data_IF_097674426380
#
_entry.id   IF_097674426380
#
_cell.length_a   1.000
_cell.length_b   1.000
_cell.length_c   1.000
_cell.angle_alpha   90.00
_cell.angle_beta   90.00
_cell.angle_gamma   90.00
#
_symmetry.space_group_name_H-M   'P 1'
#
loop_
_entity.id
_entity.type
_entity.pdbx_description
1 polymer ?
#
# COMPACT_ATOMS: atom_id res chain seq x y z
N UNK A 1 -55.91 22.10 -65.73
CA UNK A 1 -54.89 23.40 -64.35
C UNK A 1 -56.27 23.57 -63.12
N UNK A 2 -56.19 22.51 -62.37
CA UNK A 2 -55.20 22.01 -61.47
C UNK A 2 -55.39 21.08 -60.83
N UNK A 3 -54.92 19.80 -60.51
CA UNK A 3 -55.69 18.43 -59.75
C UNK A 3 -55.55 19.35 -58.26
N UNK A 4 -56.47 18.52 -57.40
CA UNK A 4 -55.94 18.50 -56.13
C UNK A 4 -54.96 18.45 -54.94
N UNK A 5 -53.76 18.71 -55.52
CA UNK A 5 -52.63 19.41 -54.62
C UNK A 5 -52.60 18.72 -52.60
N UNK A 6 -54.08 18.96 -52.47
CA UNK A 6 -55.05 19.21 -51.52
C UNK A 6 -54.99 17.82 -50.52
N UNK A 7 -55.36 16.95 -51.34
CA UNK A 7 -55.88 15.38 -51.08
C UNK A 7 -54.16 14.54 -50.66
N UNK A 8 -53.60 14.62 -51.11
CA UNK A 8 -51.89 14.22 -51.12
C UNK A 8 -51.32 14.65 -50.01
N UNK A 9 -51.05 15.91 -49.68
CA UNK A 9 -50.77 16.87 -48.68
C UNK A 9 -51.27 16.31 -46.88
N UNK A 10 -52.59 16.42 -46.76
CA UNK A 10 -53.05 15.92 -46.08
C UNK A 10 -53.25 14.24 -45.90
N UNK A 11 -52.92 13.65 -46.69
CA UNK A 11 -52.63 12.23 -46.16
C UNK A 11 -51.05 12.30 -45.95
N UNK A 12 -49.91 13.07 -46.54
CA UNK A 12 -48.64 13.01 -46.57
C UNK A 12 -48.51 13.19 -44.91
N UNK A 13 -49.26 14.28 -44.06
CA UNK A 13 -49.12 15.02 -43.25
C UNK A 13 -49.60 14.20 -42.00
N UNK A 14 -50.56 13.57 -42.16
CA UNK A 14 -51.17 12.56 -41.06
C UNK A 14 -49.82 11.39 -41.23
N UNK A 15 -49.57 10.90 -42.49
CA UNK A 15 -48.16 9.68 -42.61
C UNK A 15 -47.29 10.47 -42.05
N UNK A 16 -46.72 11.59 -42.04
CA UNK A 16 -45.33 11.80 -41.73
C UNK A 16 -45.52 12.55 -39.96
N UNK A 17 -46.73 12.51 -39.59
CA UNK A 17 -46.87 12.65 -37.98
C UNK A 17 -46.79 11.25 -37.23
N UNK A 18 -47.81 10.17 -37.70
CA UNK A 18 -47.33 9.14 -37.61
C UNK A 18 -46.08 8.57 -37.90
N UNK A 19 -45.27 8.77 -38.61
CA UNK A 19 -44.44 8.27 -38.78
C UNK A 19 -43.03 9.22 -37.41
N UNK A 20 -43.16 10.11 -37.72
CA UNK A 20 -42.86 10.86 -36.59
C UNK A 20 -42.72 10.47 -35.30
N UNK A 21 -43.82 10.15 -34.78
CA UNK A 21 -44.53 9.74 -33.50
C UNK A 21 -43.39 8.37 -32.82
N UNK A 22 -43.41 7.50 -34.16
CA UNK A 22 -42.64 6.37 -34.38
C UNK A 22 -41.39 6.35 -34.47
N UNK A 23 -40.77 7.28 -34.77
CA UNK A 23 -39.09 7.67 -35.24
C UNK A 23 -38.89 8.31 -33.93
N UNK A 24 -39.57 9.09 -33.50
CA UNK A 24 -39.26 10.15 -32.01
C UNK A 24 -39.56 8.96 -30.84
N UNK A 25 -40.18 7.95 -30.48
CA UNK A 25 -40.13 6.68 -29.94
C UNK A 25 -39.52 5.70 -30.14
N UNK A 26 -38.53 5.61 -31.16
CA UNK A 26 -37.61 4.67 -31.59
C UNK A 26 -35.81 5.29 -31.23
N UNK A 27 -36.17 6.49 -31.85
CA UNK A 27 -34.95 7.20 -30.83
C UNK A 27 -35.05 7.59 -29.60
N UNK A 28 -36.28 7.91 -28.78
CA UNK A 28 -36.53 7.73 -26.96
C UNK A 28 -36.02 6.47 -27.02
N UNK A 29 -36.14 5.41 -27.23
CA UNK A 29 -35.58 3.85 -27.13
C UNK A 29 -34.05 3.70 -27.15
N UNK A 30 -33.65 4.01 -28.24
CA UNK A 30 -31.98 4.65 -28.10
C UNK A 30 -31.21 5.03 -27.47
N UNK A 31 -32.21 6.35 -26.83
CA UNK A 31 -31.20 7.28 -26.28
C UNK A 31 -31.48 6.06 -24.95
N UNK A 32 -32.27 5.96 -24.60
CA UNK A 32 -32.77 5.14 -22.91
C UNK A 32 -31.54 4.06 -23.27
N UNK A 33 -31.54 2.90 -23.83
CA UNK A 33 -30.51 1.89 -24.26
C UNK A 33 -29.22 2.50 -24.15
N UNK A 34 -28.86 3.04 -24.80
CA UNK A 34 -27.57 4.31 -24.79
C UNK A 34 -27.13 4.90 -23.44
N UNK A 35 -27.94 5.14 -22.95
CA UNK A 35 -27.98 6.06 -21.01
C UNK A 35 -27.53 4.64 -20.27
N UNK A 36 -28.41 3.72 -20.63
CA UNK A 36 -28.22 2.40 -19.97
C UNK A 36 -26.76 1.68 -19.75
N UNK A 37 -26.54 1.54 -20.98
CA UNK A 37 -24.93 1.27 -21.59
C UNK A 37 -24.10 2.01 -20.80
N UNK A 38 -23.92 3.17 -20.98
CA UNK A 38 -22.88 4.29 -20.19
C UNK A 38 -22.91 3.98 -19.28
N UNK A 39 -24.43 3.93 -17.71
CA UNK A 39 -24.71 3.72 -16.63
C UNK A 39 -23.62 2.14 -16.26
N UNK A 40 -24.01 1.26 -16.88
CA UNK A 40 -23.59 -0.43 -16.72
C UNK A 40 -22.13 -0.10 -17.26
N UNK A 41 -21.35 0.51 -17.83
CA UNK A 41 -19.93 0.54 -18.13
C UNK A 41 -19.57 1.11 -17.13
N UNK A 42 -20.08 2.45 -16.68
CA UNK A 42 -19.36 3.51 -15.06
C UNK A 42 -19.40 2.84 -14.39
N UNK A 43 -20.56 1.79 -13.79
CA UNK A 43 -20.64 0.93 -13.08
C UNK A 43 -19.56 -0.15 -13.01
N UNK A 44 -19.34 -0.54 -14.08
CA UNK A 44 -18.43 -1.68 -14.05
C UNK A 44 -17.08 -1.30 -14.39
N UNK A 45 -16.58 -0.25 -15.02
CA UNK A 45 -15.38 0.78 -14.75
C UNK A 45 -15.03 1.23 -13.22
N UNK A 46 -15.84 1.38 -12.23
CA UNK A 46 -15.60 1.72 -10.85
C UNK A 46 -15.61 0.32 -9.85
N UNK A 47 -15.91 -1.05 -10.22
CA UNK A 47 -15.87 -1.91 -9.74
C UNK A 47 -14.53 -2.57 -10.21
N UNK A 48 -14.04 -2.44 -11.46
CA UNK A 48 -12.94 -2.82 -12.19
C UNK A 48 -11.45 -1.51 -11.08
N UNK A 49 -11.70 -0.39 -11.14
CA UNK A 49 -10.98 0.21 -10.41
C UNK A 49 -10.78 -0.02 -9.05
N UNK A 50 -11.72 -0.48 -8.28
CA UNK A 50 -11.75 -0.55 -6.13
C UNK A 50 -11.22 -1.97 -6.86
N UNK A 51 -11.48 -3.28 -7.68
CA UNK A 51 -10.67 -5.09 -7.36
C UNK A 51 -9.30 -4.20 -7.77
N UNK A 52 -9.03 -2.91 -8.60
CA UNK A 52 -7.62 -2.91 -8.95
C UNK A 52 -6.77 -2.53 -8.14
N UNK A 53 -7.44 -1.44 -7.20
CA UNK A 53 -6.75 -0.47 -6.43
C UNK A 53 -6.90 -1.50 -4.88
N UNK A 54 -7.47 -2.58 -4.86
CA UNK A 54 -7.24 -3.55 -3.73
C UNK A 54 -6.11 -4.68 -3.94
N UNK A 55 -5.92 -5.14 -5.21
CA UNK A 55 -5.18 -5.98 -5.69
C UNK A 55 -3.16 -5.17 -5.71
N UNK A 56 -3.40 -4.11 -5.84
CA UNK A 56 -2.52 -2.83 -5.64
C UNK A 56 -1.96 -2.77 -4.03
N UNK A 57 -2.84 -2.47 -3.02
CA UNK A 57 -2.99 -2.45 -1.73
C UNK A 57 -2.17 -3.61 -1.12
N UNK A 58 -3.00 -4.85 -1.43
CA UNK A 58 -2.29 -5.95 -1.49
C UNK A 58 -0.79 -6.09 -1.79
N UNK A 59 -0.50 -5.99 -2.68
CA UNK A 59 0.96 -6.01 -3.68
C UNK A 59 2.35 -5.36 -3.02
N UNK A 60 1.44 -3.66 -2.40
CA UNK A 60 2.26 -2.83 -1.76
C UNK A 60 2.45 -3.48 -0.50
N UNK A 61 1.78 -3.76 0.29
CA UNK A 61 1.83 -4.81 1.96
C UNK A 61 2.79 -5.49 1.79
N UNK A 62 2.34 -6.52 1.02
CA UNK A 62 3.46 -7.69 0.32
C UNK A 62 4.84 -7.76 0.32
N UNK A 63 5.01 -6.03 -0.61
CA UNK A 63 6.19 -5.81 -0.55
C UNK A 63 7.38 -5.36 0.34
N UNK A 64 6.09 -4.42 1.43
CA UNK A 64 6.69 -3.71 2.61
C UNK A 64 6.89 -4.82 3.70
N UNK A 65 6.18 -5.76 3.90
CA UNK A 65 6.47 -7.31 4.47
C UNK A 65 7.63 -7.83 3.77
N UNK A 66 8.64 -7.76 2.42
CA UNK A 66 9.59 -8.32 2.39
C UNK A 66 10.79 -7.30 2.56
N UNK A 67 10.08 -6.55 2.68
CA UNK A 67 11.58 -5.41 2.18
C UNK A 67 12.16 -5.14 4.12
N UNK A 68 11.01 -5.07 5.22
CA UNK A 68 11.04 -5.14 6.19
C UNK A 68 11.54 -6.80 6.92
N UNK A 69 11.33 -7.62 6.30
CA UNK A 69 12.01 -8.97 6.48
C UNK A 69 13.55 -8.84 6.02
N UNK A 70 13.97 -8.33 5.04
CA UNK A 70 15.61 -8.01 4.85
C UNK A 70 15.70 -7.23 5.60
N UNK A 71 15.48 -5.97 6.04
CA UNK A 71 16.21 -4.93 6.34
C UNK A 71 15.81 -5.49 8.57
N UNK A 72 15.08 -6.64 8.78
CA UNK A 72 15.38 -7.00 10.06
C UNK A 72 16.78 -7.92 9.86
N UNK A 73 17.02 -8.76 8.57
CA UNK A 73 18.14 -9.67 8.51
C UNK A 73 19.64 -9.09 8.13
N UNK A 74 19.06 -7.76 7.46
CA UNK A 74 20.93 -7.00 7.66
C UNK A 74 20.46 -5.99 9.35
N UNK A 75 19.87 -6.26 9.97
CA UNK A 75 20.12 -5.93 11.06
C UNK A 75 20.76 -6.47 12.27
N UNK A 76 20.16 -7.75 11.85
CA UNK A 76 21.06 -8.95 12.45
C UNK A 76 22.31 -9.24 12.14
N UNK A 77 22.19 -9.49 11.24
CA UNK A 77 23.99 -9.31 10.74
C UNK A 77 24.96 -8.28 11.34
N UNK A 78 24.21 -6.85 11.18
CA UNK A 78 25.28 -5.66 11.80
C UNK A 78 25.27 -6.09 12.91
N UNK A 79 24.68 -6.81 14.08
CA UNK A 79 24.51 -6.71 15.23
C UNK A 79 25.28 -8.60 15.63
N UNK A 80 25.37 -8.97 14.76
CA UNK A 80 26.71 -10.63 14.76
C UNK A 80 27.72 -9.98 14.70
N UNK A 81 28.13 -9.34 13.54
CA UNK A 81 29.10 -9.03 13.06
C UNK A 81 30.09 -7.83 14.43
N UNK A 82 29.10 -6.68 14.86
CA UNK A 82 29.39 -6.02 16.35
C UNK A 82 29.84 -7.16 17.01
N UNK A 83 28.99 -7.62 17.50
CA UNK A 83 29.62 -9.08 18.95
C UNK A 83 30.56 -9.98 18.38
N UNK A 84 30.91 -10.08 17.28
CA UNK A 84 32.42 -10.83 16.95
C UNK A 84 33.37 -9.64 17.06
N UNK A 85 33.40 -9.06 16.82
CA UNK A 85 34.03 -8.11 16.40
C UNK A 85 34.29 -7.62 17.96
N UNK A 86 33.28 -7.40 19.07
CA UNK A 86 33.53 -6.92 20.33
C UNK A 86 34.41 -8.26 21.47
N UNK A 87 33.92 -9.56 20.75
CA UNK A 87 34.24 -11.01 21.01
C UNK A 87 36.15 -10.94 20.75
N UNK A 88 36.54 -10.44 19.90
CA UNK A 88 37.91 -10.46 19.21
C UNK A 88 38.58 -9.32 19.86
N UNK A 89 38.41 -7.92 20.22
CA UNK A 89 38.80 -7.43 20.66
C UNK A 89 38.70 -7.49 22.31
N UNK A 90 38.53 -8.47 22.90
CA UNK A 90 38.02 -9.03 24.27
C UNK A 90 39.46 -10.20 24.53
N UNK A 91 39.49 -10.91 23.50
CA UNK A 91 40.59 -11.87 23.19
C UNK A 91 41.71 -11.05 23.20
N UNK A 92 41.85 -9.83 22.53
CA UNK A 92 43.38 -9.45 22.52
C UNK A 92 43.86 -8.47 23.92
N UNK A 93 42.98 -8.25 24.35
CA UNK A 93 42.97 -7.50 25.82
C UNK A 93 43.61 -9.10 26.48
N UNK A 94 42.97 -9.91 27.10
CA UNK A 94 43.44 -11.08 27.45
C UNK A 94 44.74 -11.37 26.74
N UNK A 95 44.87 -11.75 25.53
CA UNK A 95 46.31 -12.25 25.24
C UNK A 95 47.33 -11.05 25.67
N UNK A 96 46.97 -9.71 25.60
CA UNK A 96 48.00 -8.57 25.85
C UNK A 96 48.27 -9.07 27.84
N UNK A 97 47.32 -8.95 28.46
CA UNK A 97 46.84 -9.27 29.77
C UNK A 97 48.31 -10.70 29.49
N UNK A 98 48.31 -11.34 29.66
CA UNK A 98 48.66 -12.96 29.51
C UNK A 98 50.49 -12.36 28.91
N UNK A 99 50.58 -11.89 27.99
CA UNK A 99 51.86 -11.32 27.49
C UNK A 99 52.44 -10.50 28.49
N UNK A 100 51.89 -9.38 29.24
CA UNK A 100 52.28 -8.68 30.19
C UNK A 100 52.85 -9.22 31.43
N UNK A 101 51.75 -10.03 31.87
CA UNK A 101 52.41 -10.68 33.01
C UNK A 101 53.41 -11.97 32.99
N UNK A 102 53.31 -12.26 31.62
CA UNK A 102 54.54 -13.26 31.18
C UNK A 102 55.89 -12.47 31.33
N UNK A 103 56.02 -10.91 30.65
CA UNK A 103 57.25 -10.06 30.73
C UNK A 103 57.48 -9.79 32.31
N UNK A 104 56.59 -9.55 33.48
CA UNK A 104 56.62 -9.13 34.73
C UNK A 104 57.29 -10.33 35.51
N UNK A 105 57.20 -11.78 35.19
CA UNK A 105 57.52 -12.64 35.57
C UNK A 105 58.61 -12.85 34.90
N UNK A 106 59.26 -12.54 33.86
CA UNK A 106 60.84 -12.52 33.20
C UNK A 106 61.27 -11.85 33.75
N UNK A 107 61.07 -10.34 34.16
CA UNK A 107 61.87 -9.05 34.91
C UNK A 107 62.26 -10.17 36.60
N UNK A 108 61.14 -10.26 37.43
CA UNK A 108 61.35 -11.04 38.54
C UNK A 108 62.21 -12.36 38.46
N UNK A 109 62.40 -12.95 37.22
CA UNK A 109 63.43 -13.82 37.10
C UNK A 109 64.74 -13.33 36.54
N UNK A 110 64.84 -12.43 35.76
CA UNK A 110 66.10 -11.77 35.12
C UNK A 110 66.69 -11.05 36.01
N UNK A 111 66.07 -10.15 36.97
CA UNK A 111 66.84 -9.38 38.52
C UNK A 111 67.73 -10.51 39.34
N UNK A 112 66.86 -11.79 39.13
CA UNK A 112 68.06 -12.85 40.29
C UNK A 112 69.29 -12.79 39.95
N UNK A 113 69.41 -12.64 38.50
CA UNK A 113 70.90 -13.01 37.93
C UNK A 113 71.61 -11.10 38.99
N UNK A 114 71.53 -10.76 39.52
CA UNK A 114 72.26 -9.36 39.89
C UNK A 114 72.36 -9.63 41.43
N UNK A 115 72.95 -11.00 41.92
CA UNK A 115 73.33 -11.60 43.23
C UNK A 115 74.02 -9.86 43.80
N UNK A 116 73.02 -9.24 44.66
CA UNK A 116 73.52 -8.09 45.66
C UNK A 116 73.96 -9.21 47.11
N UNK A 117 75.22 -9.73 46.86
CA UNK A 117 75.39 -10.29 48.46
C UNK A 117 76.11 -8.74 49.65
N UNK A 118 74.79 -8.98 50.21
CA UNK A 118 74.51 -8.09 51.51
C UNK A 118 73.53 -8.20 52.15
N UNK A 119 72.99 -8.28 53.38
CA UNK A 119 72.03 -8.80 54.42
C UNK A 119 70.34 -7.54 54.09
N UNK A 120 70.87 -6.76 53.00
CA UNK A 120 69.86 -6.12 52.38
C UNK A 120 69.06 -6.46 51.23
N UNK A 121 69.84 -7.85 50.68
CA UNK A 121 69.07 -8.60 49.60
C UNK A 121 67.75 -9.67 49.87
N UNK A 122 67.86 -9.52 51.72
CA UNK A 122 65.99 -10.26 51.81
C UNK A 122 65.04 -9.72 51.99
N UNK A 123 65.08 -8.49 51.92
CA UNK A 123 64.00 -7.06 51.88
C UNK A 123 63.58 -6.94 50.73
N UNK A 124 64.94 -7.09 49.89
CA UNK A 124 64.59 -6.39 48.12
C UNK A 124 63.97 -7.22 47.44
N UNK A 125 63.86 -8.77 47.22
CA UNK A 125 62.83 -9.66 46.38
C UNK A 125 61.47 -9.28 47.11
N UNK A 126 61.34 -9.34 48.28
CA UNK A 126 60.05 -9.45 49.31
C UNK A 126 59.36 -8.12 48.84
N UNK A 127 59.85 -6.23 48.13
CA UNK A 127 59.71 -5.81 47.77
C UNK A 127 58.95 -5.57 46.69
N UNK A 128 60.14 -6.25 45.76
CA UNK A 128 59.65 -6.82 43.89
C UNK A 128 58.72 -7.47 44.30
N UNK A 129 58.50 -8.76 44.55
CA UNK A 129 57.04 -9.08 44.59
C UNK A 129 55.99 -8.46 45.14
N UNK A 130 55.93 -8.03 46.13
CA UNK A 130 55.09 -6.76 46.94
C UNK A 130 54.70 -6.12 45.50
N UNK A 131 55.55 -4.98 44.72
CA UNK A 131 55.25 -4.55 43.41
C UNK A 131 55.08 -5.17 42.46
N UNK A 132 55.17 -6.39 41.84
CA UNK A 132 54.38 -7.17 40.63
C UNK A 132 53.26 -7.74 40.84
N UNK A 133 53.05 -7.91 42.43
CA UNK A 133 51.93 -8.21 43.33
C UNK A 133 50.76 -6.88 42.90
N UNK A 134 51.12 -5.74 43.04
CA UNK A 134 50.16 -5.06 42.87
C UNK A 134 49.69 -4.46 41.16
N UNK A 135 50.88 -4.40 40.06
CA UNK A 135 50.84 -4.61 38.97
C UNK A 135 49.80 -5.08 38.54
N UNK A 136 49.70 -6.56 38.83
CA UNK A 136 48.65 -8.02 38.64
C UNK A 136 47.92 -7.35 38.69
N UNK A 137 47.27 -6.46 40.53
CA UNK A 137 46.11 -6.75 41.02
C UNK A 137 45.51 -5.42 40.08
N UNK A 138 46.23 -4.29 39.40
CA UNK A 138 46.05 -3.26 38.89
C UNK A 138 45.46 -3.74 37.15
N UNK A 139 46.36 -4.74 36.89
CA UNK A 139 45.51 -5.94 35.83
C UNK A 139 44.25 -6.13 35.46
N UNK A 140 44.41 -7.31 36.63
CA UNK A 140 43.24 -7.79 36.55
C UNK A 140 42.09 -7.10 36.67
N UNK A 141 42.69 -6.10 37.47
CA UNK A 141 40.97 -5.01 37.99
C UNK A 141 40.58 -4.47 36.65
N UNK A 142 41.42 -3.76 35.99
CA UNK A 142 41.52 -3.53 34.39
C UNK A 142 40.60 -4.45 33.40
N UNK A 143 41.37 -5.64 33.26
CA UNK A 143 40.84 -6.65 32.69
C UNK A 143 39.45 -6.92 33.16
N UNK A 144 39.15 -6.70 34.21
CA UNK A 144 37.43 -7.32 34.78
C UNK A 144 36.55 -5.64 34.39
N UNK A 145 37.40 -4.84 34.81
CA UNK A 145 36.30 -3.75 34.18
C UNK A 145 35.84 -3.69 32.45
N UNK A 146 36.91 -3.84 31.96
CA UNK A 146 37.06 -4.02 30.39
C UNK A 146 35.94 -5.01 30.03
N UNK A 147 35.79 -6.58 30.33
CA UNK A 147 34.95 -7.16 30.38
C UNK A 147 33.42 -6.84 31.13
N UNK A 148 32.95 -5.86 31.67
CA UNK A 148 32.16 -5.32 32.47
C UNK A 148 31.62 -4.43 31.36
N UNK A 149 32.64 -3.64 31.06
CA UNK A 149 31.99 -2.52 29.70
C UNK A 149 31.83 -3.09 28.27
N UNK A 150 32.37 -4.08 27.94
CA UNK A 150 32.31 -4.62 26.74
C UNK A 150 30.69 -5.76 26.75
N UNK A 151 30.23 -6.71 27.92
CA UNK A 151 28.88 -7.27 28.18
C UNK A 151 28.18 -5.70 27.71
N UNK A 152 28.05 -4.53 29.07
CA UNK A 152 27.51 -3.47 28.42
C UNK A 152 27.00 -3.06 27.41
N UNK A 153 28.03 -2.83 26.16
CA UNK A 153 28.27 -2.24 25.08
C UNK A 153 27.20 -3.22 24.34
N UNK A 154 27.35 -5.10 23.88
CA UNK A 154 26.64 -5.71 23.83
C UNK A 154 25.52 -5.45 24.01
N UNK A 155 25.12 -5.82 25.51
CA UNK A 155 23.70 -5.18 25.79
C UNK A 155 22.70 -3.89 25.15
N UNK A 156 23.84 -3.34 24.76
CA UNK A 156 23.24 -2.20 24.62
C UNK A 156 23.07 -2.23 23.08
N UNK A 157 23.76 -2.73 22.57
CA UNK A 157 24.08 -2.90 21.09
C UNK A 157 22.61 -3.58 20.58
N UNK A 158 22.55 -4.73 21.36
CA UNK A 158 21.18 -5.81 21.19
C UNK A 158 20.21 -5.12 21.65
N UNK A 159 20.06 -4.35 22.52
CA UNK A 159 18.51 -3.17 22.49
C UNK A 159 18.05 -2.17 21.86
N UNK A 160 18.96 -1.55 20.96
CA UNK A 160 18.89 -1.10 19.91
C UNK A 160 18.66 -2.00 18.81
N UNK A 161 19.58 -3.02 18.36
CA UNK A 161 18.86 -3.73 17.11
C UNK A 161 17.69 -4.12 17.78
N UNK A 162 16.63 -4.43 18.70
CA UNK A 162 15.37 -5.21 19.08
C UNK A 162 15.09 -3.94 18.89
N UNK A 163 15.11 -2.94 19.21
CA UNK A 163 14.41 -1.04 19.05
C UNK A 163 13.91 -1.22 17.67
N UNK A 164 15.06 -1.62 16.89
CA UNK A 164 14.83 -1.15 15.52
C UNK A 164 14.31 -2.10 14.71
N UNK A 165 14.51 -3.08 14.90
CA UNK A 165 13.47 -3.99 14.73
C UNK A 165 11.81 -4.47 15.08
N UNK A 166 11.50 -3.84 16.34
CA UNK A 166 10.46 -3.49 16.63
C UNK A 166 9.58 -2.25 15.85
N UNK A 167 10.55 -1.23 15.29
CA UNK A 167 10.33 -0.26 14.42
C UNK A 167 9.43 -0.37 13.55
N UNK A 168 10.25 -1.59 12.56
CA UNK A 168 10.56 -2.07 11.49
C UNK A 168 8.85 -2.80 11.80
N UNK A 169 8.76 -3.43 12.56
CA UNK A 169 7.33 -4.50 12.73
C UNK A 169 6.75 -3.83 12.97
N UNK A 170 6.35 -2.49 13.44
CA UNK A 170 5.08 -1.77 13.45
C UNK A 170 4.70 -1.09 12.18
N UNK A 171 6.04 -0.90 11.13
CA UNK A 171 5.46 -0.39 10.08
C UNK A 171 4.05 -1.32 9.09
N UNK A 172 4.69 -3.00 9.44
CA UNK A 172 3.76 -3.83 8.77
C UNK A 172 2.49 -4.50 9.81
N UNK A 173 2.59 -4.30 10.74
CA UNK A 173 1.81 -4.56 11.72
C UNK A 173 0.07 -4.74 11.61
N UNK A 174 -0.27 -4.20 10.62
CA UNK A 174 -1.83 -3.83 10.01
C UNK A 174 -1.44 -3.90 8.97
N UNK A 175 -2.49 -4.99 8.43
CA UNK A 175 -2.38 -5.56 6.89
C UNK A 175 -3.36 -4.94 5.80
N UNK A 176 -3.16 -4.29 4.92
CA UNK A 176 -4.11 -3.91 4.07
C UNK A 176 -5.62 -4.41 3.89
N UNK A 177 -6.54 -3.39 4.15
CA UNK A 177 -8.09 -3.50 4.56
C UNK A 177 -8.49 -2.75 3.32
N UNK A 178 -9.29 -3.93 2.36
CA UNK A 178 -10.05 -2.82 1.52
C UNK A 178 -11.15 -1.83 1.67
N UNK A 179 -11.25 -0.73 1.14
CA UNK A 179 -12.73 0.38 1.69
C UNK A 179 -13.73 -0.59 1.36
N UNK A 180 -14.90 -0.05 1.79
CA UNK A 180 -16.50 -0.19 1.23
C UNK A 180 -16.36 -0.30 -0.06
N UNK A 181 -16.94 -1.40 -0.83
CA UNK A 181 -17.35 -1.58 -1.99
C UNK A 181 -17.92 -0.83 -2.61
N UNK A 182 -18.03 -0.16 -4.00
CA UNK A 182 -18.52 1.04 -4.58
C UNK A 182 -20.20 0.23 -5.05
N UNK A 183 -21.45 1.48 -4.03
CA UNK A 183 -22.67 1.15 -4.16
C UNK A 183 -23.10 0.42 -6.02
N UNK A 184 -23.88 -0.39 -5.37
CA UNK A 184 -24.37 -1.31 -6.55
C UNK A 184 -25.93 -0.81 -7.19
N UNK A 185 -26.75 0.13 -6.05
CA UNK A 185 -27.77 1.00 -6.69
C UNK A 185 -27.67 2.20 -7.70
N UNK A 186 -27.94 0.97 -8.68
CA UNK A 186 -27.74 1.96 -9.93
C UNK A 186 -29.37 1.62 -10.23
N UNK A 187 -29.57 3.46 -11.22
CA UNK A 187 -30.37 3.43 -11.18
C UNK A 187 -30.95 3.73 -12.37
N UNK A 188 -31.67 2.85 -13.59
CA UNK A 188 -31.89 2.56 -15.10
C UNK A 188 -32.77 3.26 -15.18
N UNK A 189 -32.23 4.72 -16.86
CA UNK A 189 -33.60 4.76 -16.93
C UNK A 189 -34.31 3.95 -18.17
N UNK A 190 -35.81 4.35 -17.29
CA UNK A 190 -36.84 3.20 -17.95
C UNK A 190 -37.04 4.34 -19.09
N UNK A 191 -37.23 3.58 -20.43
CA UNK A 191 -37.92 3.55 -21.40
C UNK A 191 -39.04 3.99 -21.71
N UNK A 192 -39.34 4.60 -23.26
CA UNK A 192 -40.11 5.10 -23.26
C UNK A 192 -41.50 4.29 -22.96
N UNK A 193 -42.84 4.12 -22.54
CA UNK A 193 -43.69 3.06 -22.25
C UNK A 193 -44.61 3.19 -23.39
N UNK A 194 -44.93 1.87 -23.84
CA UNK A 194 -45.72 2.05 -24.80
C UNK A 194 -47.10 2.05 -24.76
N UNK A 195 -47.60 3.03 -23.68
CA UNK A 195 -48.89 3.61 -23.35
C UNK A 195 -48.42 5.20 -23.98
N UNK A 196 -47.26 5.45 -23.91
CA UNK A 196 -47.00 6.99 -24.81
C UNK A 196 -46.86 6.55 -25.84
N UNK A 197 -46.29 5.76 -26.64
CA UNK A 197 -46.46 5.52 -28.22
C UNK A 197 -48.04 5.60 -28.18
N UNK A 198 -48.70 4.90 -28.18
CA UNK A 198 -50.30 4.65 -28.09
C UNK A 198 -51.02 5.96 -28.31
N UNK A 199 -51.11 7.24 -26.72
CA UNK A 199 -51.65 8.18 -26.96
C UNK A 199 -50.87 9.10 -28.13
N UNK A 200 -49.49 9.18 -28.58
CA UNK A 200 -48.58 9.82 -29.40
C UNK A 200 -49.61 9.55 -31.09
N UNK A 201 -49.70 8.67 -31.25
CA UNK A 201 -50.52 7.63 -32.18
C UNK A 201 -51.52 8.06 -32.55
N UNK A 202 -52.50 8.15 -31.23
CA UNK A 202 -53.74 8.76 -31.04
C UNK A 202 -53.66 9.77 -31.39
N UNK A 203 -53.23 10.61 -30.72
CA UNK A 203 -53.06 11.96 -30.98
C UNK A 203 -52.81 12.89 -32.30
N UNK A 204 -51.72 11.74 -33.41
CA UNK A 204 -51.35 12.46 -34.45
C UNK A 204 -53.02 11.76 -35.47
N UNK A 205 -53.23 10.65 -35.16
CA UNK A 205 -55.04 10.33 -35.88
C UNK A 205 -55.83 11.40 -35.38
N UNK A 206 -55.99 11.75 -34.39
CA UNK A 206 -56.85 13.08 -33.92
C UNK A 206 -56.60 14.35 -34.77
N UNK A 207 -54.94 14.59 -34.77
CA UNK A 207 -54.76 15.87 -35.14
C UNK A 207 -54.54 15.76 -36.85
N UNK A 208 -54.49 14.58 -37.09
CA UNK A 208 -54.07 14.43 -38.30
C UNK A 208 -56.11 14.60 -39.12
N UNK A 209 -56.66 13.33 -38.32
CA UNK A 209 -58.26 13.80 -38.91
C UNK A 209 -58.91 15.04 -38.54
N UNK A 210 -58.26 15.78 -37.65
CA UNK A 210 -58.66 17.17 -37.24
C UNK A 210 -58.32 18.29 -38.31
N UNK A 211 -57.24 18.38 -38.86
CA UNK A 211 -56.20 18.75 -40.27
C UNK A 211 -57.20 18.61 -41.25
N UNK A 212 -57.29 16.72 -41.95
CA UNK A 212 -58.07 16.53 -42.70
C UNK A 212 -59.30 17.23 -43.20
N UNK A 213 -60.33 17.48 -41.63
CA UNK A 213 -61.40 17.93 -41.59
C UNK A 213 -61.77 19.83 -41.88
N UNK A 214 -60.57 20.28 -41.47
CA UNK A 214 -59.97 21.42 -41.84
C UNK A 214 -59.83 21.73 -43.50
N UNK A 215 -59.17 20.96 -43.91
CA UNK A 215 -58.95 20.93 -45.55
C UNK A 215 -59.43 20.12 -46.55
N UNK A 216 -60.70 19.41 -45.93
CA UNK A 216 -61.76 18.67 -46.77
C UNK A 216 -62.93 19.83 -47.37
N UNK A 217 -63.08 19.73 -48.94
CA UNK A 217 -63.86 20.79 -49.62
C UNK A 217 -65.61 20.53 -49.29
N UNK A 218 -66.04 21.06 -49.11
CA UNK A 218 -67.77 21.28 -48.51
C UNK A 218 -68.49 20.08 -49.13
N UNK A 219 -69.06 18.74 -47.82
CA UNK A 219 -69.08 17.98 -48.83
C UNK A 219 -68.48 16.75 -48.91
N UNK A 220 -67.40 16.64 -48.47
CA UNK A 220 -66.68 15.39 -47.37
C UNK A 220 -66.44 15.75 -46.53
N UNK A 221 -66.68 16.44 -45.22
CA UNK A 221 -66.71 16.39 -44.19
C UNK A 221 -66.91 15.29 -43.30
N UNK A 222 -66.43 14.49 -42.60
CA UNK A 222 -66.67 13.40 -41.56
C UNK A 222 -68.19 13.74 -40.52
N UNK A 223 -68.18 14.72 -40.81
CA UNK A 223 -69.71 15.56 -40.07
C UNK A 223 -71.20 15.16 -40.78
N UNK A 224 -70.80 14.79 -42.02
CA UNK A 224 -72.02 14.39 -43.10
C UNK A 224 -71.89 13.00 -43.23
N UNK A 225 -71.17 12.20 -42.68
CA UNK A 225 -71.29 10.80 -42.99
C UNK A 225 -71.90 9.94 -41.67
N UNK A 226 -72.65 10.74 -40.44
CA UNK A 226 -73.85 10.10 -39.23
C UNK A 226 -74.99 10.47 -39.67
#
# INVERSE_FOLDING_TARGET
>A
MCEPVSLGLGLLSAGASGLSAYAGHQQAQDQAAAQNRSIANQANQRNRKYELDNLRGIAEYNQDVMDVRREQDAQALAFAGFAAEEELAKDDRINKYLVEDQTLVAKLLGEKSSVKEGGRSRSYGKNAAKEIGRQRAMMVSNLTRSDIASKRNVDKARKSADAQRQKLFAQVATPFRAGPAPSQNIEFVKGPSKLGLAANLAGAAVGGASTYNSFAPEGQQLSDLV
#
